data_IF_298736037552
#
_entry.id   IF_298736037552
#
_cell.length_a   1.000
_cell.length_b   1.000
_cell.length_c   1.000
_cell.angle_alpha   90.00
_cell.angle_beta   90.00
_cell.angle_gamma   90.00
#
_symmetry.space_group_name_H-M   'P 1'
#
loop_
_entity.id
_entity.type
_entity.pdbx_description
1 polymer ?
#
# COMPACT_ATOMS: atom_id res chain seq x y z
N UNK A 1 -46.36 -33.63 -20.51
CA UNK A 1 -45.95 -33.06 -18.93
C UNK A 1 -46.68 -31.79 -18.38
N UNK A 2 -47.53 -31.79 -17.58
CA UNK A 2 -48.44 -30.42 -17.33
C UNK A 2 -47.76 -29.54 -16.70
N UNK A 3 -47.56 -27.52 -17.79
CA UNK A 3 -46.90 -26.94 -17.01
C UNK A 3 -47.74 -26.16 -15.92
N UNK A 4 -47.33 -26.07 -15.00
CA UNK A 4 -47.66 -25.52 -13.50
C UNK A 4 -48.02 -23.63 -14.08
N UNK A 5 -49.31 -23.99 -14.21
CA UNK A 5 -49.42 -21.92 -14.48
C UNK A 5 -49.43 -21.07 -13.41
N UNK A 6 -48.97 -19.97 -13.23
CA UNK A 6 -48.42 -18.81 -12.03
C UNK A 6 -49.95 -18.02 -11.93
N UNK A 7 -50.21 -18.54 -10.41
CA UNK A 7 -51.26 -17.96 -9.95
C UNK A 7 -51.25 -16.32 -10.23
N UNK A 8 -51.94 -15.11 -10.09
CA UNK A 8 -51.73 -14.00 -9.52
C UNK A 8 -51.20 -13.44 -8.85
N UNK A 9 -51.62 -14.05 -7.26
CA UNK A 9 -50.77 -13.98 -6.26
C UNK A 9 -48.88 -13.79 -6.00
N UNK A 10 -48.59 -15.07 -7.06
CA UNK A 10 -47.53 -15.68 -7.02
C UNK A 10 -46.60 -14.80 -7.81
N UNK A 11 -47.38 -14.25 -8.67
CA UNK A 11 -46.64 -12.80 -9.43
C UNK A 11 -46.64 -11.89 -8.69
N UNK A 12 -47.84 -11.33 -8.13
CA UNK A 12 -47.55 -10.23 -7.03
C UNK A 12 -46.00 -10.63 -5.79
N UNK A 13 -45.99 -11.42 -5.64
CA UNK A 13 -44.90 -12.05 -4.21
C UNK A 13 -43.89 -11.64 -5.49
N UNK A 14 -43.50 -12.58 -6.18
CA UNK A 14 -42.44 -12.59 -7.20
C UNK A 14 -41.95 -10.80 -7.37
N UNK A 15 -43.04 -9.97 -7.96
CA UNK A 15 -42.49 -8.58 -7.70
C UNK A 15 -42.27 -7.74 -7.04
N UNK A 16 -42.85 -8.02 -6.08
CA UNK A 16 -42.29 -7.19 -4.60
C UNK A 16 -41.03 -8.03 -4.02
N UNK A 17 -40.84 -8.94 -3.90
CA UNK A 17 -39.55 -9.71 -3.47
C UNK A 17 -38.74 -9.33 -4.27
N UNK A 18 -38.71 -8.70 -5.70
CA UNK A 18 -37.95 -8.47 -6.67
C UNK A 18 -37.68 -6.68 -6.47
N UNK A 19 -38.09 -6.23 -6.24
CA UNK A 19 -38.23 -4.79 -5.27
C UNK A 19 -37.59 -4.43 -3.96
N UNK A 20 -38.04 -5.91 -3.43
CA UNK A 20 -36.91 -5.40 -1.76
C UNK A 20 -35.40 -5.56 -1.78
N UNK A 21 -35.18 -6.98 -2.65
CA UNK A 21 -34.09 -7.00 -3.59
C UNK A 21 -32.94 -5.75 -4.13
N UNK A 22 -34.12 -5.44 -4.65
CA UNK A 22 -33.29 -4.17 -5.34
C UNK A 22 -33.25 -2.93 -4.50
N UNK A 23 -34.17 -2.55 -3.67
CA UNK A 23 -34.14 -1.51 -2.83
C UNK A 23 -33.12 -1.93 -1.75
N UNK A 24 -32.33 -3.66 -1.31
CA UNK A 24 -31.38 -3.66 -0.65
C UNK A 24 -30.16 -3.66 -0.90
N UNK A 25 -30.08 -3.87 -2.27
CA UNK A 25 -29.28 -3.54 -3.07
C UNK A 25 -28.13 -2.43 -3.47
N UNK A 26 -29.28 -1.40 -3.52
CA UNK A 26 -29.19 0.00 -4.10
C UNK A 26 -28.89 0.33 -2.09
N UNK A 27 -29.26 0.27 -1.48
CA UNK A 27 -28.59 0.81 0.08
C UNK A 27 -27.09 0.48 0.46
N UNK A 28 -27.06 -0.92 -0.12
CA UNK A 28 -25.69 -1.57 0.39
C UNK A 28 -25.03 -0.59 -0.64
N UNK A 29 -24.95 -0.25 -1.73
CA UNK A 29 -24.42 0.25 -2.75
C UNK A 29 -24.02 1.79 -2.33
N UNK A 30 -25.06 2.68 -1.80
CA UNK A 30 -25.15 3.63 -1.28
C UNK A 30 -24.43 3.57 0.02
N UNK A 31 -23.93 2.71 1.07
CA UNK A 31 -23.44 2.64 1.74
C UNK A 31 -22.11 2.84 1.34
N UNK A 32 -22.08 1.67 0.80
CA UNK A 32 -20.40 1.40 0.40
C UNK A 32 -19.72 2.42 -0.44
N UNK A 33 -20.60 3.51 -1.28
CA UNK A 33 -20.30 4.46 -1.77
C UNK A 33 -19.71 5.91 -0.80
N UNK A 34 -20.74 5.57 0.14
CA UNK A 34 -20.79 6.48 1.49
C UNK A 34 -19.33 6.23 2.10
N UNK A 35 -19.06 5.40 2.55
CA UNK A 35 -17.65 4.46 3.54
C UNK A 35 -16.71 4.87 2.43
N UNK A 36 -16.65 4.80 1.28
CA UNK A 36 -15.27 4.75 0.46
C UNK A 36 -14.74 6.56 0.31
N UNK A 37 -15.65 7.63 0.22
CA UNK A 37 -16.18 8.94 0.29
C UNK A 37 -15.09 9.21 1.22
N UNK A 38 -15.94 8.58 2.68
CA UNK A 38 -14.94 8.69 3.68
C UNK A 38 -13.76 8.31 4.13
N UNK A 39 -13.60 7.48 3.44
CA UNK A 39 -12.00 7.05 3.69
C UNK A 39 -10.62 7.90 2.82
N UNK A 40 -11.46 8.05 1.79
CA UNK A 40 -11.07 9.42 0.32
C UNK A 40 -10.54 10.75 1.35
N UNK A 41 -11.19 10.97 2.07
CA UNK A 41 -11.40 12.40 2.39
C UNK A 41 -10.63 12.47 3.71
N UNK A 42 -10.31 11.53 4.76
CA UNK A 42 -9.65 10.55 5.55
C UNK A 42 -7.74 10.44 5.12
N UNK A 43 -7.66 10.31 4.05
CA UNK A 43 -6.99 9.78 3.72
C UNK A 43 -5.87 11.31 2.99
N UNK A 44 -6.18 12.20 2.55
CA UNK A 44 -6.82 13.45 1.78
C UNK A 44 -6.32 14.43 2.75
N UNK A 45 -6.91 14.58 3.98
CA UNK A 45 -6.39 14.93 5.39
C UNK A 45 -5.35 14.16 5.93
N UNK A 46 -5.03 12.97 5.61
CA UNK A 46 -3.85 12.77 6.70
C UNK A 46 -3.08 12.73 5.76
N UNK A 47 -2.53 12.59 4.20
CA UNK A 47 -1.44 13.84 2.75
C UNK A 47 -1.65 14.94 3.85
N UNK A 48 -2.12 15.61 3.97
CA UNK A 48 -2.03 17.25 4.27
C UNK A 48 -1.40 17.23 5.56
N UNK A 49 -1.64 17.05 6.39
CA UNK A 49 -1.32 16.64 8.17
C UNK A 49 0.91 16.09 7.79
N UNK A 50 0.89 15.24 6.89
CA UNK A 50 2.04 14.98 6.60
C UNK A 50 3.13 15.81 5.93
N UNK A 51 2.18 15.96 4.84
CA UNK A 51 2.78 17.43 4.01
C UNK A 51 3.46 18.99 5.11
N UNK A 52 2.22 19.29 5.92
CA UNK A 52 2.73 20.14 6.52
C UNK A 52 3.99 19.87 7.46
N UNK A 53 3.82 18.59 7.95
CA UNK A 53 4.66 18.25 9.05
C UNK A 53 6.29 17.66 8.39
N UNK A 54 6.13 17.34 7.10
CA UNK A 54 7.56 16.93 6.52
C UNK A 54 8.16 18.27 5.75
N UNK A 55 7.17 19.49 5.82
CA UNK A 55 7.86 21.06 5.49
C UNK A 55 8.39 22.00 6.71
N UNK A 56 7.81 21.15 7.67
CA UNK A 56 8.30 22.08 9.17
C UNK A 56 9.81 21.29 9.70
N UNK A 57 9.70 19.79 8.93
CA UNK A 57 11.11 19.02 9.52
C UNK A 57 12.45 19.51 8.63
N UNK A 58 12.08 19.53 7.09
CA UNK A 58 12.56 20.20 6.39
C UNK A 58 13.35 22.17 6.58
N UNK A 59 12.78 22.40 7.24
CA UNK A 59 12.91 23.95 7.69
C UNK A 59 14.17 23.25 8.99
N UNK A 60 13.62 22.44 9.89
CA UNK A 60 14.02 22.08 10.99
C UNK A 60 15.50 21.78 10.76
N UNK A 61 15.50 21.50 9.95
CA UNK A 61 16.39 20.25 9.66
C UNK A 61 17.75 21.14 8.90
N UNK A 62 17.36 22.20 7.92
CA UNK A 62 18.23 23.34 7.18
C UNK A 62 18.74 24.14 8.72
N UNK A 63 17.63 24.68 9.31
CA UNK A 63 18.53 25.17 10.57
C UNK A 63 19.50 24.75 11.26
N UNK A 64 19.08 23.38 11.70
CA UNK A 64 20.27 22.49 12.45
C UNK A 64 21.53 22.58 11.68
N UNK A 65 21.28 21.77 10.11
CA UNK A 65 22.30 21.87 9.14
C UNK A 65 23.32 23.08 9.13
N UNK A 66 22.43 24.27 9.64
CA UNK A 66 23.40 25.99 9.38
C UNK A 66 24.14 25.95 10.63
N UNK A 67 23.17 25.25 11.76
CA UNK A 67 24.13 25.40 13.12
C UNK A 67 25.32 24.79 12.84
N UNK A 68 25.15 23.98 12.91
CA UNK A 68 25.77 22.48 12.70
C UNK A 68 27.30 22.49 11.98
N UNK A 69 26.82 22.97 10.67
CA UNK A 69 27.76 23.97 9.46
C UNK A 69 28.94 24.84 10.32
N UNK A 70 28.96 25.28 11.03
CA UNK A 70 29.22 26.50 12.03
C UNK A 70 30.30 26.13 13.16
N UNK A 71 29.87 24.82 13.33
CA UNK A 71 30.56 23.65 14.84
C UNK A 71 31.07 23.10 14.20
N UNK A 72 30.90 22.29 13.47
CA UNK A 72 31.86 21.82 11.58
C UNK A 72 33.01 22.21 11.18
N UNK A 73 33.54 23.11 11.97
CA UNK A 73 34.70 23.72 11.39
C UNK A 73 35.57 23.10 10.57
N UNK A 74 35.65 21.78 10.01
CA UNK A 74 36.67 20.77 9.57
C UNK A 74 35.54 19.79 9.26
N UNK A 75 35.07 19.49 7.45
CA UNK A 75 35.35 18.42 6.54
C UNK A 75 34.00 17.74 6.66
N UNK A 76 33.57 17.95 5.18
CA UNK A 76 32.22 17.41 4.81
C UNK A 76 31.09 18.06 4.12
N UNK A 77 31.18 18.20 2.98
CA UNK A 77 30.55 18.44 1.70
C UNK A 77 29.02 18.27 1.78
N UNK A 78 28.66 18.72 2.74
CA UNK A 78 26.98 18.48 2.60
C UNK A 78 26.35 19.12 1.76
N UNK A 79 26.20 18.25 0.50
CA UNK A 79 25.25 17.91 -0.97
C UNK A 79 23.85 18.95 -0.42
N UNK A 80 24.19 19.95 -1.38
CA UNK A 80 22.74 21.27 -0.93
C UNK A 80 21.81 20.51 -1.64
N UNK A 81 20.88 20.74 -0.93
CA UNK A 81 19.37 20.41 -1.61
C UNK A 81 19.06 20.98 -3.23
N UNK A 82 18.91 20.10 -3.98
CA UNK A 82 18.74 20.33 -4.65
C UNK A 82 17.37 20.83 -5.17
N UNK A 83 17.34 22.01 -5.90
CA UNK A 83 15.93 23.12 -6.07
C UNK A 83 14.81 22.15 -6.82
N UNK A 84 13.60 21.82 -5.77
CA UNK A 84 12.37 21.80 -6.04
C UNK A 84 12.00 22.75 -6.61
N UNK A 85 11.70 23.14 -7.85
CA UNK A 85 11.17 24.26 -8.71
C UNK A 85 10.21 23.20 -9.36
N UNK A 86 8.96 23.28 -9.66
CA UNK A 86 8.25 22.58 -10.62
C UNK A 86 7.13 22.93 -9.98
N UNK A 87 6.46 24.01 -10.14
CA UNK A 87 5.39 24.20 -11.34
C UNK A 87 4.67 22.56 -11.67
N UNK A 88 3.38 22.83 -10.91
CA UNK A 88 2.17 21.85 -11.42
C UNK A 88 0.79 22.87 -11.05
N UNK A 89 0.40 24.02 -12.08
CA UNK A 89 -0.44 23.66 -13.20
C UNK A 89 -2.06 23.55 -12.59
N UNK A 90 -3.22 24.32 -12.55
CA UNK A 90 -4.16 24.42 -13.35
C UNK A 90 -4.22 24.02 -14.28
N UNK A 91 -4.76 22.40 -14.25
CA UNK A 91 -5.55 21.95 -15.16
C UNK A 91 -6.57 21.57 -15.11
N UNK A 92 -7.70 22.40 -14.94
CA UNK A 92 -8.86 22.39 -14.92
C UNK A 92 -9.81 22.36 -16.46
N UNK A 93 -10.49 21.19 -16.39
CA UNK A 93 -11.76 20.82 -17.37
C UNK A 93 -10.74 20.83 -18.73
N UNK A 94 -10.94 19.54 -19.42
CA UNK A 94 -11.91 18.66 -20.60
C UNK A 94 -12.26 17.39 -20.19
N UNK A 95 -13.36 17.16 -19.81
CA UNK A 95 -14.20 15.58 -20.18
C UNK A 95 -15.73 15.78 -20.00
N UNK A 96 -16.17 16.67 -20.75
CA UNK A 96 -17.60 16.25 -21.67
C UNK A 96 -17.33 15.21 -22.42
N UNK A 97 -18.44 14.45 -21.95
CA UNK A 97 -19.25 13.24 -22.20
C UNK A 97 -18.85 12.51 -23.59
N UNK A 98 -19.23 11.27 -23.62
CA UNK A 98 -19.64 10.40 -24.22
C UNK A 98 -18.50 9.30 -24.50
N UNK A 99 -18.42 8.00 -24.09
CA UNK A 99 -18.96 6.84 -24.59
C UNK A 99 -18.11 6.63 -25.74
N UNK A 100 -16.63 5.83 -25.59
CA UNK A 100 -16.42 4.59 -25.81
C UNK A 100 -15.04 4.26 -26.21
N UNK A 101 -14.55 2.97 -24.88
CA UNK A 101 -13.37 2.58 -25.11
C UNK A 101 -11.70 2.99 -25.46
N UNK A 102 -11.16 3.04 -24.19
CA UNK A 102 -10.24 3.01 -24.10
C UNK A 102 -8.42 4.49 -24.36
N UNK A 103 -8.00 4.18 -23.62
CA UNK A 103 -6.47 4.51 -23.89
C UNK A 103 -6.01 5.82 -22.82
N UNK A 104 -5.38 5.38 -21.59
CA UNK A 104 -4.63 6.08 -21.51
C UNK A 104 -3.53 5.31 -21.86
N UNK A 105 -2.92 6.39 -22.57
CA UNK A 105 -1.07 5.58 -23.08
C UNK A 105 -0.46 5.65 -21.79
N UNK A 106 -0.66 4.43 -21.44
CA UNK A 106 0.95 3.58 -20.76
C UNK A 106 2.32 4.06 -21.58
N UNK A 107 2.92 4.89 -20.47
CA UNK A 107 4.39 5.05 -20.95
C UNK A 107 5.23 3.73 -20.75
N UNK A 108 5.65 3.68 -22.15
CA UNK A 108 6.66 2.46 -22.19
C UNK A 108 7.85 2.64 -21.52
N UNK A 109 8.02 1.40 -20.15
CA UNK A 109 8.68 0.18 -19.42
C UNK A 109 8.99 -0.84 -20.06
N UNK A 110 9.70 -0.98 -20.71
CA UNK A 110 10.68 -2.12 -21.65
C UNK A 110 11.14 -3.01 -20.46
N UNK A 111 10.35 -4.36 -19.91
CA UNK A 111 10.72 -5.83 -20.04
C UNK A 111 12.21 -6.47 -19.21
N UNK A 112 11.91 -7.21 -18.49
CA UNK A 112 12.46 -8.72 -18.14
C UNK A 112 11.84 -8.83 -16.93
N UNK A 113 11.03 -9.61 -16.44
CA UNK A 113 10.55 -10.96 -17.07
C UNK A 113 8.99 -11.61 -16.60
N UNK A 114 8.26 -12.18 -17.78
CA UNK A 114 7.24 -12.70 -17.42
C UNK A 114 7.43 -14.16 -16.70
N UNK A 115 7.05 -14.79 -15.67
CA UNK A 115 6.83 -15.44 -14.62
C UNK A 115 5.44 -15.03 -13.78
N UNK A 116 4.16 -15.89 -13.62
CA UNK A 116 2.94 -15.68 -12.81
C UNK A 116 3.20 -16.02 -11.44
N UNK A 117 3.03 -15.41 -10.46
CA UNK A 117 2.85 -15.51 -9.16
C UNK A 117 2.66 -14.83 -8.14
N UNK A 118 1.04 -14.86 -8.23
CA UNK A 118 0.39 -13.92 -7.29
C UNK A 118 0.56 -13.89 -5.60
N UNK A 119 1.57 -13.73 -5.24
CA UNK A 119 2.03 -13.77 -3.52
C UNK A 119 3.45 -12.98 -3.22
N UNK A 120 3.83 -12.20 -3.66
CA UNK A 120 5.46 -11.44 -3.46
C UNK A 120 5.18 -10.50 -2.63
N UNK A 121 3.60 -9.99 -2.22
CA UNK A 121 3.80 -8.72 -1.31
C UNK A 121 3.96 -8.61 0.45
N UNK A 122 4.09 -10.15 0.48
CA UNK A 122 3.95 -10.85 1.69
C UNK A 122 4.64 -11.58 2.10
N UNK A 123 5.68 -11.74 1.72
CA UNK A 123 6.46 -12.63 1.69
C UNK A 123 8.46 -11.84 1.11
N UNK A 124 9.67 -12.33 2.36
CA UNK A 124 10.72 -12.01 2.11
C UNK A 124 11.18 -12.87 1.88
N UNK A 125 12.85 -13.03 1.38
CA UNK A 125 13.77 -14.18 0.89
C UNK A 125 14.51 -14.04 2.33
N UNK A 126 14.88 -15.48 2.59
CA UNK A 126 15.03 -16.23 3.58
C UNK A 126 16.53 -15.45 3.95
N UNK A 127 17.40 -15.47 3.35
CA UNK A 127 18.40 -14.55 3.57
C UNK A 127 18.27 -12.80 3.87
N UNK A 128 17.56 -12.05 3.43
CA UNK A 128 16.96 -10.97 4.16
C UNK A 128 16.10 -11.20 5.19
N UNK A 129 15.58 -12.06 5.39
CA UNK A 129 15.34 -12.09 6.94
C UNK A 129 16.22 -12.23 7.66
N UNK A 130 17.39 -12.57 7.50
CA UNK A 130 18.24 -13.18 8.17
C UNK A 130 18.78 -11.91 8.67
N UNK A 131 19.33 -11.35 7.52
CA UNK A 131 20.03 -9.93 8.14
C UNK A 131 18.81 -8.70 8.83
N UNK A 132 17.41 -8.84 8.37
CA UNK A 132 16.22 -7.87 9.46
C UNK A 132 16.54 -8.53 10.55
N UNK A 133 16.54 -9.62 10.98
CA UNK A 133 16.51 -10.11 12.33
C UNK A 133 17.89 -9.34 13.28
N UNK A 134 19.02 -9.93 12.34
CA UNK A 134 20.31 -9.39 13.31
C UNK A 134 20.11 -8.19 13.48
N UNK A 135 19.87 -7.04 12.62
CA UNK A 135 20.00 -5.97 12.38
C UNK A 135 18.69 -5.60 13.83
N UNK A 136 18.26 -5.86 13.97
CA UNK A 136 16.82 -5.50 14.79
C UNK A 136 17.40 -6.21 16.87
N UNK A 137 17.80 -7.26 16.57
CA UNK A 137 18.45 -7.37 17.95
C UNK A 137 20.08 -6.77 18.23
N UNK A 138 20.32 -5.74 17.89
CA UNK A 138 21.63 -5.04 18.35
C UNK A 138 21.71 -5.09 19.93
N UNK A 139 22.43 -5.87 20.14
CA UNK A 139 22.87 -6.44 21.73
C UNK A 139 23.17 -7.19 22.11
N UNK A 140 22.42 -8.54 21.03
CA UNK A 140 22.54 -10.03 21.77
C UNK A 140 23.33 -10.73 19.87
N UNK A 141 24.40 -11.34 20.19
CA UNK A 141 24.87 -11.97 18.96
C UNK A 141 24.61 -13.20 18.83
N UNK A 142 23.16 -13.16 18.19
CA UNK A 142 22.61 -14.49 17.54
C UNK A 142 22.87 -15.32 15.97
N UNK A 143 23.61 -16.05 16.16
CA UNK A 143 23.48 -16.64 15.18
C UNK A 143 23.22 -17.24 13.87
N UNK A 144 23.49 -16.94 12.55
CA UNK A 144 22.53 -16.93 11.81
C UNK A 144 21.96 -18.13 11.49
N UNK A 145 22.51 -18.89 11.60
CA UNK A 145 21.87 -21.16 11.61
C UNK A 145 20.97 -21.01 12.55
N UNK A 146 20.58 -20.29 13.48
CA UNK A 146 20.10 -19.92 14.67
C UNK A 146 18.36 -19.36 14.27
N UNK A 147 18.71 -18.19 13.19
CA UNK A 147 17.78 -17.65 12.75
C UNK A 147 17.13 -18.58 11.42
N UNK A 148 18.04 -19.08 10.68
CA UNK A 148 17.73 -20.17 9.61
C UNK A 148 16.88 -21.19 9.81
N UNK A 149 17.23 -21.22 11.28
CA UNK A 149 16.42 -22.79 12.34
C UNK A 149 15.21 -22.63 12.21
N UNK A 150 15.02 -21.63 13.43
CA UNK A 150 13.79 -20.59 13.35
C UNK A 150 12.79 -20.24 12.47
N UNK A 151 13.44 -19.61 11.57
CA UNK A 151 12.29 -19.59 9.96
C UNK A 151 12.12 -20.43 9.46
N UNK A 152 12.38 -22.12 9.67
CA UNK A 152 12.23 -22.97 9.10
C UNK A 152 12.87 -23.42 7.63
N UNK A 153 13.85 -22.68 7.75
CA UNK A 153 14.75 -23.05 6.51
C UNK A 153 16.43 -23.24 6.55
N UNK A 154 16.83 -24.23 6.78
CA UNK A 154 18.02 -25.24 7.56
C UNK A 154 19.08 -24.97 6.17
N UNK A 155 18.90 -25.06 4.48
CA UNK A 155 19.54 -25.38 3.82
C UNK A 155 19.13 -24.75 2.15
N UNK A 156 18.34 -23.99 2.35
CA UNK A 156 17.35 -23.80 1.00
C UNK A 156 18.52 -22.29 0.71
N UNK A 157 18.53 -22.12 -0.26
CA UNK A 157 19.71 -21.28 -1.27
C UNK A 157 18.62 -20.02 -2.19
N UNK A 158 17.19 -20.60 -1.89
CA UNK A 158 16.02 -19.63 -2.34
C UNK A 158 14.83 -19.96 -1.39
N UNK A 159 14.87 -19.58 -0.02
CA UNK A 159 13.53 -19.66 0.45
C UNK A 159 12.51 -18.45 0.73
N UNK A 160 11.42 -18.43 0.63
CA UNK A 160 10.53 -17.26 0.64
C UNK A 160 10.06 -17.55 2.41
N UNK A 161 10.01 -16.38 3.43
CA UNK A 161 9.52 -16.80 4.30
C UNK A 161 8.17 -15.53 4.34
N UNK A 162 7.58 -16.26 5.16
CA UNK A 162 5.96 -14.58 5.05
C UNK A 162 6.30 -13.89 5.99
N UNK A 163 6.63 -12.61 5.51
CA UNK A 163 6.44 -11.89 7.10
C UNK A 163 5.67 -11.78 8.38
N UNK A 164 4.60 -12.79 8.54
CA UNK A 164 3.76 -13.03 9.51
C UNK A 164 5.07 -13.52 10.27
N UNK A 165 6.32 -14.44 10.07
CA UNK A 165 7.23 -15.62 10.53
C UNK A 165 8.31 -15.04 10.86
N UNK A 166 8.24 -13.73 10.63
CA UNK A 166 9.58 -12.72 10.96
C UNK A 166 9.19 -12.00 12.19
N UNK A 167 7.89 -11.63 12.62
CA UNK A 167 7.34 -11.06 13.60
C UNK A 167 7.53 -12.10 14.98
N UNK A 168 6.69 -12.74 14.07
CA UNK A 168 6.88 -14.27 15.41
C UNK A 168 8.36 -14.91 15.94
N UNK A 169 8.94 -14.95 14.58
CA UNK A 169 10.49 -15.81 15.40
C UNK A 169 11.42 -13.93 16.00
N UNK A 170 10.81 -12.99 15.55
CA UNK A 170 11.59 -11.80 17.24
C UNK A 170 10.81 -11.97 18.15
N UNK A 171 9.51 -12.28 18.42
CA UNK A 171 8.90 -12.66 19.64
C UNK A 171 9.53 -13.73 20.39
N UNK A 172 9.33 -14.93 19.46
CA UNK A 172 10.27 -16.33 19.87
C UNK A 172 11.49 -16.19 20.77
N UNK A 173 12.24 -15.18 20.07
CA UNK A 173 13.90 -14.69 20.43
C UNK A 173 14.10 -13.99 21.52
N UNK A 174 13.12 -12.76 21.88
CA UNK A 174 13.05 -12.03 23.20
C UNK A 174 13.65 -12.58 24.12
#
# INVERSE_FOLDING_TARGET
>A
MPRKTKTDTTVLQNRESQRRSRARRRELVEDLQRRVAEYERRDARATEAMQVAARRVVEENRRLRGLLGRVDGSGGEGRSPRQEESAEESKQDRCQGFGKEGCCADEEVEQKDNSVSTSTSLETSCEEAVEILRELQKGRHIDTEQVRTALGCPTAETCLVKNTRLFQVMDELS
#
